data_IF_715184838544
#
_entry.id   IF_715184838544
#
_cell.length_a   1.000
_cell.length_b   1.000
_cell.length_c   1.000
_cell.angle_alpha   90.00
_cell.angle_beta   90.00
_cell.angle_gamma   90.00
#
_symmetry.space_group_name_H-M   'P 1'
#
loop_
_entity.id
_entity.type
_entity.pdbx_description
1 polymer ?
#
# COMPACT_ATOMS: atom_id res chain seq x y z
N UNK A 1 -1.79 2.85 9.15
CA UNK A 1 -1.53 4.60 8.57
C UNK A 1 -0.88 5.30 9.79
N UNK A 2 -2.05 4.95 11.22
CA UNK A 2 -1.86 5.71 12.27
C UNK A 2 -0.51 5.23 12.60
N UNK A 3 0.37 4.44 12.49
CA UNK A 3 1.48 4.04 13.46
C UNK A 3 2.86 5.24 12.10
N UNK A 4 2.28 5.59 11.51
CA UNK A 4 2.97 6.93 10.43
C UNK A 4 3.01 7.98 11.36
N UNK A 5 1.64 8.25 11.85
CA UNK A 5 1.59 9.53 12.60
C UNK A 5 1.91 9.42 14.69
N UNK A 6 1.88 8.50 14.76
CA UNK A 6 1.70 8.19 16.31
C UNK A 6 3.35 8.00 16.55
N UNK A 7 4.25 7.02 15.91
CA UNK A 7 5.34 6.41 15.88
C UNK A 7 6.53 7.43 15.65
N UNK A 8 6.59 8.58 15.21
CA UNK A 8 7.71 9.43 15.18
C UNK A 8 7.18 10.43 15.99
N UNK A 9 6.14 10.74 17.15
CA UNK A 9 5.82 11.45 18.46
C UNK A 9 6.44 10.77 19.74
N UNK A 10 6.27 9.08 19.71
CA UNK A 10 6.44 8.45 20.59
C UNK A 10 7.89 8.22 20.46
N UNK A 11 8.48 8.16 19.45
CA UNK A 11 9.81 7.72 19.35
C UNK A 11 10.79 9.30 19.95
N UNK A 12 10.20 10.31 19.41
CA UNK A 12 10.90 11.65 19.86
C UNK A 12 10.52 12.02 21.23
N UNK A 13 9.45 11.67 22.03
CA UNK A 13 9.25 11.46 23.56
C UNK A 13 10.65 10.55 24.18
N UNK A 14 10.13 9.62 23.60
CA UNK A 14 11.84 8.69 24.22
C UNK A 14 13.15 8.80 23.37
N UNK A 15 13.19 9.16 22.51
CA UNK A 15 14.61 10.10 22.38
C UNK A 15 15.02 10.97 23.10
N UNK A 16 13.94 11.77 23.46
CA UNK A 16 14.37 13.27 24.07
C UNK A 16 14.32 13.12 25.56
N UNK A 17 13.93 11.71 26.29
CA UNK A 17 14.32 11.59 28.05
C UNK A 17 15.23 10.67 27.88
N UNK A 18 15.45 9.41 27.22
CA UNK A 18 16.28 8.07 27.53
C UNK A 18 17.03 7.99 26.29
N UNK A 19 17.01 8.60 24.93
CA UNK A 19 18.06 8.81 24.17
C UNK A 19 17.15 7.09 22.96
N UNK A 20 18.22 7.07 21.92
CA UNK A 20 17.49 6.43 20.63
C UNK A 20 17.35 4.51 21.44
N UNK A 21 18.12 4.32 22.12
CA UNK A 21 17.90 3.01 22.50
C UNK A 21 16.91 2.62 23.28
N UNK A 22 15.94 3.47 24.20
CA UNK A 22 14.50 3.31 24.32
C UNK A 22 13.02 2.99 23.40
N UNK A 23 13.48 3.41 22.17
CA UNK A 23 13.08 3.06 21.02
C UNK A 23 12.86 1.94 20.51
N UNK A 24 13.78 1.16 20.27
CA UNK A 24 14.14 -0.48 20.18
C UNK A 24 13.86 -0.92 20.95
N UNK A 25 13.63 -0.61 22.59
CA UNK A 25 13.32 -1.85 23.53
C UNK A 25 12.00 -1.66 23.78
N UNK A 26 11.19 -0.16 23.12
CA UNK A 26 9.53 -0.38 23.06
C UNK A 26 9.36 -1.10 21.95
N UNK A 27 10.16 -1.07 20.96
CA UNK A 27 9.27 -1.66 19.40
C UNK A 27 9.38 -3.57 19.95
N UNK A 28 10.61 -3.57 20.63
CA UNK A 28 10.87 -5.30 20.92
C UNK A 28 9.85 -5.50 22.13
N UNK A 29 9.41 -4.88 23.11
CA UNK A 29 8.26 -4.75 23.99
C UNK A 29 7.30 -5.15 23.03
N UNK A 30 6.89 -4.09 22.38
CA UNK A 30 5.43 -4.43 21.48
C UNK A 30 5.37 -5.03 20.37
N UNK A 31 6.27 -5.77 19.96
CA UNK A 31 6.72 -6.68 19.20
C UNK A 31 6.14 -8.33 19.93
N UNK A 32 6.63 -8.20 21.07
CA UNK A 32 6.23 -9.65 21.86
C UNK A 32 4.58 -9.34 22.14
N UNK A 33 4.03 -8.36 22.62
CA UNK A 33 3.07 -8.03 22.74
C UNK A 33 1.75 -8.41 21.63
N UNK A 34 2.13 -7.87 20.25
CA UNK A 34 1.52 -8.22 19.38
C UNK A 34 1.70 -9.45 19.21
N UNK A 35 3.04 -10.21 19.23
CA UNK A 35 3.12 -11.76 18.70
C UNK A 35 1.98 -12.67 19.70
N UNK A 36 2.14 -12.21 20.80
CA UNK A 36 1.46 -13.03 21.86
C UNK A 36 -0.18 -12.83 21.67
N UNK A 37 -0.71 -11.54 21.51
CA UNK A 37 -1.81 -11.23 21.05
C UNK A 37 -2.58 -12.27 19.97
N UNK A 38 -1.53 -12.28 18.17
CA UNK A 38 -2.13 -13.13 17.22
C UNK A 38 -1.72 -14.55 18.07
N UNK A 39 -0.63 -15.20 18.44
CA UNK A 39 -1.46 -16.49 18.44
C UNK A 39 -2.09 -17.04 19.93
N UNK A 40 -3.02 -15.74 21.04
CA UNK A 40 -3.96 -16.63 20.98
C UNK A 40 -5.38 -15.66 20.50
N UNK A 41 -5.64 -15.06 20.03
CA UNK A 41 -6.46 -14.81 19.16
C UNK A 41 -6.97 -14.82 17.78
N UNK A 42 -5.86 -14.79 16.96
CA UNK A 42 -6.03 -14.49 15.41
C UNK A 42 -6.29 -16.05 15.16
N UNK A 43 -7.42 -16.32 14.48
CA UNK A 43 -7.94 -17.93 13.92
C UNK A 43 -7.01 -17.81 13.17
N UNK A 44 -6.95 -18.78 11.92
CA UNK A 44 -6.45 -19.21 10.87
C UNK A 44 -7.63 -18.64 9.81
N UNK A 45 -7.13 -18.46 8.98
CA UNK A 45 -7.92 -17.98 8.15
C UNK A 45 -7.44 -18.61 6.75
N UNK A 46 -6.58 -19.24 6.37
CA UNK A 46 -6.92 -20.06 5.23
C UNK A 46 -7.86 -21.24 4.86
N UNK A 47 -8.89 -20.75 3.61
CA UNK A 47 -10.31 -21.55 3.75
C UNK A 47 -9.72 -23.02 3.34
N UNK A 48 -8.48 -23.72 3.15
CA UNK A 48 -8.10 -24.89 3.14
C UNK A 48 -8.02 -25.75 4.27
N UNK A 49 -7.31 -24.77 5.17
CA UNK A 49 -7.15 -25.44 6.63
C UNK A 49 -8.42 -25.23 7.44
N UNK A 50 -8.77 -24.13 7.68
CA UNK A 50 -10.27 -23.89 8.07
C UNK A 50 -11.83 -23.66 8.14
N UNK A 51 -11.54 -23.77 6.43
CA UNK A 51 -13.11 -23.26 5.92
C UNK A 51 -13.31 -22.14 6.19
N UNK A 52 -14.67 -22.39 6.92
CA UNK A 52 -14.77 -20.96 7.57
C UNK A 52 -14.95 -21.05 8.95
N UNK A 53 -14.07 -21.48 9.77
CA UNK A 53 -14.31 -21.92 11.05
C UNK A 53 -14.62 -22.91 11.41
N UNK A 54 -15.13 -23.72 10.49
CA UNK A 54 -16.17 -24.49 10.60
C UNK A 54 -15.32 -25.68 10.78
N UNK A 55 -14.09 -26.02 10.25
CA UNK A 55 -13.31 -26.96 10.59
C UNK A 55 -12.34 -27.45 11.51
N UNK A 56 -12.58 -28.25 12.82
CA UNK A 56 -11.11 -28.21 13.85
C UNK A 56 -9.59 -28.91 13.72
N UNK A 57 -9.43 -27.17 14.03
CA UNK A 57 -7.90 -26.65 13.91
C UNK A 57 -7.11 -27.64 14.84
N UNK A 58 -5.72 -28.48 14.51
CA UNK A 58 -4.93 -29.03 14.92
C UNK A 58 -3.39 -28.42 15.55
N UNK A 59 -2.54 -28.86 16.30
CA UNK A 59 -1.39 -28.22 16.18
C UNK A 59 -1.04 -26.61 16.23
N UNK A 60 0.26 -26.41 15.43
CA UNK A 60 0.34 -24.63 15.45
C UNK A 60 -0.86 -24.18 15.06
N UNK A 61 -1.49 -24.49 14.37
CA UNK A 61 -2.61 -23.93 13.15
C UNK A 61 -3.75 -23.57 14.14
N UNK A 62 -4.12 -24.37 15.43
CA UNK A 62 -5.04 -23.88 16.36
C UNK A 62 -4.38 -22.91 17.38
N UNK A 63 -5.39 -21.54 16.97
CA UNK A 63 -5.27 -20.36 18.42
C UNK A 63 -5.66 -20.93 19.63
N UNK A 64 -4.57 -20.29 20.73
CA UNK A 64 -4.46 -20.79 22.35
C UNK A 64 -5.92 -20.55 22.72
N UNK A 65 -6.13 -19.23 22.49
CA UNK A 65 -7.82 -19.45 22.55
C UNK A 65 -9.02 -20.35 22.42
N UNK A 66 -8.69 -21.13 21.92
CA UNK A 66 -9.46 -22.14 20.87
C UNK A 66 -9.18 -23.49 22.07
N UNK A 67 -8.30 -23.68 23.07
CA UNK A 67 -8.07 -24.52 23.79
C UNK A 67 -8.85 -24.15 25.18
N UNK A 68 -9.50 -23.00 25.29
CA UNK A 68 -10.16 -22.67 26.49
C UNK A 68 -11.68 -23.22 26.26
N UNK A 69 -11.99 -22.55 24.93
CA UNK A 69 -13.44 -21.63 24.55
C UNK A 69 -13.34 -22.03 22.69
N UNK A 70 -13.36 -23.77 22.58
CA UNK A 70 -13.40 -23.46 21.30
C UNK A 70 -14.85 -23.71 20.20
N UNK A 71 -14.78 -23.15 19.04
CA UNK A 71 -16.01 -22.25 18.37
C UNK A 71 -17.47 -23.42 18.54
N UNK A 72 -18.17 -23.25 18.95
CA UNK A 72 -19.82 -23.89 18.79
C UNK A 72 -19.91 -24.65 17.53
N UNK A 73 -19.37 -23.76 16.55
CA UNK A 73 -19.22 -24.66 14.84
C UNK A 73 -18.70 -26.22 14.73
N UNK A 74 -17.70 -26.52 16.07
CA UNK A 74 -16.82 -27.87 16.09
C UNK A 74 -17.68 -28.70 16.65
N UNK A 75 -18.78 -28.40 17.34
CA UNK A 75 -19.61 -29.26 18.69
C UNK A 75 -20.60 -30.47 17.13
N UNK A 76 -20.93 -29.25 16.47
CA UNK A 76 -22.05 -29.91 15.09
C UNK A 76 -20.65 -30.63 14.10
N UNK A 77 -20.04 -30.75 13.73
CA UNK A 77 -19.16 -31.42 13.23
C UNK A 77 -18.32 -32.69 13.68
N UNK A 78 -19.32 -33.06 14.22
CA UNK A 78 -18.63 -34.97 15.43
C UNK A 78 -18.69 -35.71 13.93
N UNK A 79 -19.20 -35.74 13.21
CA UNK A 79 -19.52 -36.89 12.35
C UNK A 79 -19.20 -36.83 10.99
N UNK A 80 -18.47 -36.01 10.26
CA UNK A 80 -17.36 -36.58 9.37
C UNK A 80 -16.23 -35.97 9.56
N UNK A 81 -15.04 -37.03 9.17
CA UNK A 81 -14.02 -37.03 9.33
C UNK A 81 -13.00 -36.46 8.60
N UNK A 82 -12.55 -35.26 8.90
CA UNK A 82 -11.94 -34.25 8.21
C UNK A 82 -11.57 -34.77 6.84
N UNK A 83 -12.37 -34.47 5.53
CA UNK A 83 -11.25 -34.85 4.82
C UNK A 83 -10.05 -34.57 4.31
N UNK A 84 -9.10 -35.82 4.37
CA UNK A 84 -7.07 -35.60 4.49
C UNK A 84 -7.32 -34.58 3.63
N UNK A 85 -7.06 -32.92 4.12
CA UNK A 85 -6.86 -32.11 3.52
C UNK A 85 -5.04 -31.83 3.20
N UNK A 86 -4.86 -32.96 2.05
CA UNK A 86 -3.34 -32.84 1.54
C UNK A 86 -2.98 -31.81 2.28
N UNK A 87 -2.62 -31.08 3.24
CA UNK A 87 -1.81 -30.08 3.34
C UNK A 87 -0.72 -29.81 1.91
N UNK A 88 -1.20 -29.29 1.11
CA UNK A 88 -0.02 -29.20 0.01
C UNK A 88 1.43 -29.02 0.33
N UNK A 89 2.00 -29.46 0.39
CA UNK A 89 3.19 -29.53 0.80
C UNK A 89 4.09 -28.18 0.17
N UNK A 90 4.26 -27.41 0.82
CA UNK A 90 5.06 -25.60 0.41
C UNK A 90 5.98 -26.25 -0.15
N UNK A 91 5.78 -26.06 -1.45
CA UNK A 91 6.70 -26.17 -2.93
C UNK A 91 7.70 -24.94 -2.62
N UNK A 92 9.02 -24.66 -2.94
CA UNK A 92 9.31 -23.49 -2.83
C UNK A 92 8.71 -22.96 -4.27
N UNK A 93 8.19 -23.46 -5.37
CA UNK A 93 7.63 -23.24 -6.80
C UNK A 93 6.23 -22.53 -6.48
N UNK A 94 5.41 -23.13 -5.66
CA UNK A 94 4.42 -22.67 -5.46
C UNK A 94 4.70 -20.69 -4.63
N UNK A 95 5.61 -20.84 -3.77
CA UNK A 95 5.71 -20.12 -3.03
C UNK A 95 6.17 -19.11 -4.20
N UNK A 96 7.29 -19.23 -4.83
CA UNK A 96 7.69 -18.27 -6.13
C UNK A 96 6.52 -17.77 -7.25
N UNK A 97 5.27 -18.53 -7.31
CA UNK A 97 4.79 -18.58 -8.42
C UNK A 97 4.09 -17.05 -8.09
N UNK A 98 3.65 -16.35 -6.87
CA UNK A 98 3.09 -14.59 -7.00
C UNK A 98 4.25 -13.65 -7.73
N UNK A 99 5.38 -14.27 -7.83
CA UNK A 99 6.45 -13.22 -8.24
C UNK A 99 6.28 -12.68 -9.64
N UNK A 100 6.09 -14.27 -10.18
CA UNK A 100 5.75 -14.43 -12.06
C UNK A 100 4.81 -13.01 -12.12
N UNK A 101 3.77 -12.72 -11.58
CA UNK A 101 2.75 -11.63 -11.85
C UNK A 101 3.36 -10.27 -12.21
N UNK A 102 4.33 -9.94 -11.74
CA UNK A 102 5.25 -8.70 -11.69
C UNK A 102 5.83 -8.96 -13.35
N UNK A 103 5.85 -10.27 -14.02
CA UNK A 103 6.28 -10.26 -15.49
C UNK A 103 4.76 -9.88 -16.33
N UNK A 104 3.69 -10.42 -15.96
CA UNK A 104 2.14 -9.47 -16.56
C UNK A 104 2.33 -8.63 -17.02
N UNK A 105 2.21 -7.95 -17.80
CA UNK A 105 2.83 -6.43 -18.78
C UNK A 105 1.36 -5.62 -18.21
N UNK A 106 0.55 -6.06 -17.82
CA UNK A 106 -0.67 -5.08 -17.11
C UNK A 106 -0.61 -5.21 -15.79
N UNK A 107 0.01 -6.01 -14.62
CA UNK A 107 0.39 -6.00 -13.71
C UNK A 107 1.80 -4.94 -13.57
N UNK A 108 3.29 -5.54 -14.49
CA UNK A 108 4.05 -4.53 -14.19
C UNK A 108 4.08 -3.40 -14.44
N UNK A 109 3.06 -2.88 -15.25
CA UNK A 109 3.15 -0.81 -15.46
C UNK A 109 2.30 -0.63 -14.11
N UNK A 110 1.19 -1.05 -13.47
CA UNK A 110 0.92 -0.95 -12.08
C UNK A 110 1.53 -1.16 -10.89
N UNK A 111 2.62 -2.20 -11.10
CA UNK A 111 3.44 -2.05 -9.96
C UNK A 111 4.15 -1.05 -10.02
N UNK A 112 5.00 -1.06 -11.14
CA UNK A 112 6.15 -0.03 -11.43
C UNK A 112 5.54 1.55 -10.81
N UNK A 113 4.23 1.95 -11.11
CA UNK A 113 3.96 2.97 -11.01
C UNK A 113 3.63 3.68 -9.49
N UNK A 114 2.35 2.52 -8.98
CA UNK A 114 2.95 2.17 -7.38
C UNK A 114 3.93 2.29 -6.70
N UNK A 115 5.05 1.61 -7.22
CA UNK A 115 6.39 1.09 -6.27
C UNK A 115 7.11 2.85 -6.05
N UNK A 116 6.88 3.24 -7.48
CA UNK A 116 8.03 4.58 -7.52
C UNK A 116 7.46 5.31 -6.83
N UNK A 117 5.65 5.51 -6.51
CA UNK A 117 5.30 6.78 -5.41
C UNK A 117 5.25 6.54 -4.65
N UNK A 118 5.31 5.43 -3.60
CA UNK A 118 5.46 4.75 -2.89
C UNK A 118 6.54 5.04 -2.06
N UNK A 119 7.84 5.03 -3.27
CA UNK A 119 9.45 5.01 -3.03
C UNK A 119 9.44 6.42 -2.21
N UNK A 120 8.99 7.57 -3.79
CA UNK A 120 9.18 8.85 -2.81
C UNK A 120 8.56 9.50 -1.95
N UNK A 121 7.48 8.87 -1.42
CA UNK A 121 6.73 9.22 -0.26
C UNK A 121 7.51 8.79 0.76
N UNK A 122 8.04 7.36 0.58
CA UNK A 122 9.21 7.14 1.94
C UNK A 122 10.75 8.11 2.07
N UNK A 123 11.19 8.05 0.48
CA UNK A 123 12.13 8.94 0.94
C UNK A 123 11.76 10.36 1.63
N UNK A 124 10.44 11.28 1.14
CA UNK A 124 10.19 12.25 2.03
C UNK A 124 10.20 11.91 3.53
N UNK A 125 9.56 10.88 3.70
CA UNK A 125 9.59 10.74 5.24
C UNK A 125 10.65 10.44 6.04
N UNK A 126 11.48 9.69 5.33
CA UNK A 126 12.70 8.93 5.79
C UNK A 126 13.71 10.43 5.79
N UNK A 127 13.60 11.02 5.08
CA UNK A 127 14.39 12.53 5.09
C UNK A 127 13.81 13.74 6.00
N UNK A 128 12.81 13.85 6.28
CA UNK A 128 12.12 14.63 6.90
C UNK A 128 12.72 15.16 8.42
N UNK A 129 13.46 13.98 9.03
CA UNK A 129 13.98 14.82 10.00
C UNK A 129 15.43 14.84 10.50
N UNK A 130 15.91 14.42 9.21
CA UNK A 130 17.69 15.16 8.83
C UNK A 130 17.09 16.86 8.57
N UNK A 131 15.99 16.60 7.29
CA UNK A 131 15.99 17.79 6.86
C UNK A 131 15.04 19.20 7.49
N UNK A 132 14.65 18.66 8.58
CA UNK A 132 14.20 19.73 9.81
C UNK A 132 15.08 19.82 11.10
N UNK A 133 15.97 19.12 11.42
CA UNK A 133 16.88 19.52 12.05
C UNK A 133 17.95 20.47 11.33
N UNK A 134 17.91 20.14 10.22
CA UNK A 134 19.08 20.80 9.32
C UNK A 134 18.38 22.25 9.19
N UNK A 135 17.53 22.71 8.85
CA UNK A 135 16.72 23.65 8.36
C UNK A 135 16.51 24.36 9.91
N UNK A 136 15.78 23.72 10.53
CA UNK A 136 15.27 24.32 12.24
C UNK A 136 15.72 24.19 13.33
N UNK A 137 16.92 24.45 13.43
CA UNK A 137 18.05 24.38 14.38
C UNK A 137 17.42 24.34 15.99
N UNK A 138 16.32 25.66 16.20
CA UNK A 138 15.41 26.11 17.28
C UNK A 138 14.53 24.47 17.61
N UNK A 139 14.13 24.08 16.86
CA UNK A 139 13.28 22.63 16.91
C UNK A 139 14.02 21.36 17.63
N UNK A 140 13.16 20.62 19.20
CA UNK A 140 13.40 19.96 19.99
C UNK A 140 13.13 18.77 19.20
N UNK A 141 13.83 17.48 19.67
CA UNK A 141 13.61 16.19 19.02
C UNK A 141 11.71 15.85 18.85
N UNK A 142 11.06 15.80 20.19
CA UNK A 142 10.02 15.97 20.16
C UNK A 142 8.78 16.73 19.72
N UNK A 143 9.33 18.24 19.02
CA UNK A 143 8.79 18.98 18.29
C UNK A 143 8.93 18.30 16.70
N UNK A 144 10.22 17.65 16.49
CA UNK A 144 10.19 17.19 15.44
C UNK A 144 9.17 16.09 14.96
N UNK A 145 9.25 14.83 16.19
CA UNK A 145 8.24 14.14 15.99
C UNK A 145 6.09 14.37 15.98
N UNK A 146 6.27 15.25 16.33
CA UNK A 146 5.17 16.02 15.76
C UNK A 146 4.91 16.50 14.36
N UNK A 147 6.09 17.03 13.88
CA UNK A 147 6.19 17.32 12.17
C UNK A 147 5.94 16.35 11.47
N UNK A 148 5.68 15.00 11.94
CA UNK A 148 5.18 14.00 11.06
C UNK A 148 3.75 13.72 11.50
N UNK A 149 2.78 14.27 12.35
CA UNK A 149 1.28 13.95 12.58
C UNK A 149 0.88 14.90 11.11
N UNK A 150 1.58 15.69 10.52
CA UNK A 150 0.45 15.99 8.68
C UNK A 150 0.77 14.99 7.98
N UNK A 151 1.90 14.10 7.53
CA UNK A 151 2.27 13.06 6.98
C UNK A 151 1.41 12.14 7.44
N UNK A 152 1.38 11.56 8.59
CA UNK A 152 0.33 10.35 9.12
C UNK A 152 -1.48 10.55 8.53
N UNK A 153 -1.62 12.43 8.88
CA UNK A 153 -3.06 12.68 8.72
C UNK A 153 -3.61 12.55 6.82
N UNK A 154 -2.64 12.94 6.35
CA UNK A 154 -2.57 12.68 4.94
C UNK A 154 -2.83 11.22 4.58
N UNK A 155 -2.14 10.15 5.37
CA UNK A 155 -2.46 8.88 5.14
C UNK A 155 -3.56 8.40 5.70
N UNK A 156 -4.10 8.89 6.41
CA UNK A 156 -5.48 8.55 7.07
C UNK A 156 -6.62 9.65 6.15
N UNK A 157 -6.68 10.48 6.21
CA UNK A 157 -7.65 11.17 5.08
C UNK A 157 -7.40 10.68 3.63
N UNK A 158 -6.34 10.65 3.44
CA UNK A 158 -5.90 9.80 1.77
C UNK A 158 -6.78 8.58 1.53
N UNK A 159 -6.58 7.72 2.76
CA UNK A 159 -7.02 6.41 2.55
C UNK A 159 -8.49 6.35 2.70
N UNK A 160 -9.57 7.10 3.56
CA UNK A 160 -10.72 7.27 3.86
C UNK A 160 -11.45 7.82 2.23
N UNK A 161 -10.87 8.68 2.28
CA UNK A 161 -11.25 10.00 1.32
C UNK A 161 -11.38 9.15 -0.43
N UNK A 162 -10.49 8.47 -0.70
CA UNK A 162 -9.72 7.35 -1.93
C UNK A 162 -10.45 6.74 -1.66
N UNK A 163 -10.86 5.71 -0.93
CA UNK A 163 -12.09 4.26 -0.71
C UNK A 163 -12.98 5.14 -0.65
N UNK A 164 -13.80 5.44 -0.48
CA UNK A 164 -15.09 6.10 -0.35
C UNK A 164 -15.60 6.85 -1.85
N UNK A 165 -14.30 7.56 -2.02
CA UNK A 165 -14.53 7.57 -3.58
C UNK A 165 -14.61 6.88 -4.55
N UNK A 166 -14.02 5.50 -4.61
CA UNK A 166 -13.37 4.85 -5.51
C UNK A 166 -14.78 3.75 -5.60
N UNK A 167 -15.34 3.60 -4.46
CA UNK A 167 -16.46 2.44 -4.27
C UNK A 167 -17.95 4.12 -4.55
N UNK A 168 -17.86 4.56 -4.63
CA UNK A 168 -18.87 5.69 -5.01
C UNK A 168 -19.33 5.46 -6.15
N UNK A 169 -17.95 6.07 -7.02
CA UNK A 169 -18.20 6.14 -8.34
C UNK A 169 -18.01 4.71 -8.99
N UNK A 170 -17.30 3.62 -8.91
CA UNK A 170 -18.21 2.26 -9.34
C UNK A 170 -19.11 1.61 -9.07
N UNK A 171 -19.64 2.01 -7.89
CA UNK A 171 -21.57 1.95 -7.88
C UNK A 171 -21.96 2.65 -8.96
N UNK A 172 -21.80 4.01 -9.17
CA UNK A 172 -22.27 4.63 -9.96
C UNK A 172 -21.93 3.80 -10.99
N UNK A 173 -21.09 3.91 -12.13
CA UNK A 173 -20.54 3.22 -13.32
C UNK A 173 -21.03 2.37 -13.70
N UNK A 174 -21.16 1.12 -12.30
CA UNK A 174 -21.89 -0.51 -12.55
C UNK A 174 -23.50 0.15 -12.85
N UNK A 175 -24.03 0.89 -11.97
CA UNK A 175 -25.84 1.33 -11.89
C UNK A 175 -25.62 1.87 -13.62
N UNK A 176 -25.30 2.87 -13.22
CA UNK A 176 -25.40 2.84 -15.04
C UNK A 176 -25.28 2.11 -15.99
N UNK A 177 -24.26 1.30 -16.40
CA UNK A 177 -24.01 0.51 -17.62
C UNK A 177 -25.18 -0.95 -17.30
N UNK A 178 -25.63 -1.17 -15.92
CA UNK A 178 -26.88 -2.21 -15.56
C UNK A 178 -27.86 -1.56 -16.53
N UNK A 179 -28.14 -0.45 -16.52
CA UNK A 179 -29.70 0.04 -17.19
C UNK A 179 -29.36 0.29 -18.60
N UNK A 180 -28.16 0.83 -19.13
CA UNK A 180 -28.01 0.81 -20.76
C UNK A 180 -28.03 -0.47 -21.01
N UNK A 181 -27.52 -1.35 -20.26
CA UNK A 181 -27.54 -3.06 -21.02
C UNK A 181 -28.69 -3.64 -20.78
N UNK A 182 -29.47 -3.17 -19.91
CA UNK A 182 -30.78 -3.99 -19.28
C UNK A 182 -30.67 -5.14 -18.42
N UNK A 183 -29.45 -5.41 -17.73
CA UNK A 183 -29.25 -6.15 -17.01
C UNK A 183 -29.61 -6.08 -15.79
N UNK A 184 -29.66 -7.29 -14.96
CA UNK A 184 -30.67 -7.42 -13.16
C UNK A 184 -29.41 -6.81 -12.43
N UNK A 185 -29.91 -6.67 -11.76
CA UNK A 185 -29.49 -6.12 -10.15
C UNK A 185 -28.69 -7.04 -9.31
N UNK A 186 -28.85 -8.49 -9.74
CA UNK A 186 -27.92 -9.61 -9.06
C UNK A 186 -26.95 -10.00 -9.71
N UNK A 187 -26.76 -9.18 -11.30
CA UNK A 187 -25.51 -9.89 -11.92
C UNK A 187 -24.08 -9.18 -11.15
N UNK A 188 -23.05 -9.74 -11.24
CA UNK A 188 -22.02 -9.55 -10.89
C UNK A 188 -21.32 -9.04 -12.09
N UNK A 189 -20.95 -7.57 -12.43
CA UNK A 189 -20.71 -7.16 -13.74
C UNK A 189 -19.11 -7.15 -13.72
N UNK A 190 -18.51 -7.23 -12.85
CA UNK A 190 -17.19 -7.99 -12.63
C UNK A 190 -16.59 -9.27 -14.12
N UNK A 191 -17.57 -10.09 -13.71
CA UNK A 191 -17.66 -11.20 -15.23
C UNK A 191 -17.88 -11.12 -16.30
N UNK A 192 -18.56 -9.75 -16.53
CA UNK A 192 -18.76 -9.40 -17.73
C UNK A 192 -17.43 -8.67 -18.28
N UNK A 193 -17.21 -9.28 -19.84
CA UNK A 193 -15.91 -9.47 -20.33
C UNK A 193 -15.53 -7.79 -21.17
N UNK A 194 -17.19 -6.81 -21.61
CA UNK A 194 -17.05 -5.82 -21.67
C UNK A 194 -17.52 -4.30 -21.06
N UNK A 195 -17.34 -5.32 -19.91
CA UNK A 195 -17.27 -4.10 -18.64
C UNK A 195 -15.72 -3.39 -18.69
N UNK A 196 -15.79 -2.07 -18.66
CA UNK A 196 -14.68 -1.20 -18.30
C UNK A 196 -14.49 -1.24 -16.99
N UNK A 197 -13.52 -2.38 -16.47
CA UNK A 197 -13.27 -2.25 -15.07
C UNK A 197 -11.85 -1.44 -14.62
N UNK A 198 -11.22 -1.68 -16.10
CA UNK A 198 -9.63 -0.77 -15.81
C UNK A 198 -9.66 1.14 -15.40
N UNK A 199 -10.78 1.37 -17.03
CA UNK A 199 -11.11 2.82 -17.06
C UNK A 199 -12.15 3.48 -15.72
N UNK A 200 -12.65 2.49 -15.38
CA UNK A 200 -13.34 2.60 -13.95
C UNK A 200 -12.47 2.74 -12.93
N UNK A 201 -11.62 1.65 -12.66
CA UNK A 201 -10.90 1.80 -11.46
C UNK A 201 -10.02 3.08 -11.00
N UNK A 202 -9.19 3.26 -12.47
CA UNK A 202 -7.79 4.53 -12.59
C UNK A 202 -8.58 5.71 -13.38
N UNK A 203 -9.68 6.06 -12.89
CA UNK A 203 -10.33 6.83 -13.56
C UNK A 203 -9.83 8.66 -12.57
N UNK A 204 -9.24 8.50 -11.46
CA UNK A 204 -8.65 9.44 -11.22
C UNK A 204 -7.33 9.32 -10.67
N UNK A 205 -6.45 8.39 -11.34
CA UNK A 205 -5.18 8.51 -11.13
C UNK A 205 -4.35 9.59 -11.51
N UNK A 206 -4.84 9.72 -13.06
CA UNK A 206 -4.21 11.55 -13.21
C UNK A 206 -4.09 12.52 -12.28
N UNK A 207 -5.19 13.03 -12.05
CA UNK A 207 -5.42 13.75 -10.86
C UNK A 207 -4.79 13.81 -10.03
N UNK A 208 -4.78 12.63 -9.21
CA UNK A 208 -4.08 12.34 -8.28
C UNK A 208 -2.28 11.99 -8.32
N UNK A 209 -1.77 11.77 -9.40
CA UNK A 209 -0.35 11.99 -10.17
C UNK A 209 -0.08 13.21 -10.12
N UNK A 210 -0.47 14.20 -10.32
CA UNK A 210 -0.20 15.58 -11.35
C UNK A 210 -0.24 16.02 -9.71
N UNK A 211 -1.17 16.15 -8.92
CA UNK A 211 -0.97 16.67 -7.84
C UNK A 211 -0.20 16.35 -6.97
N UNK A 212 0.34 15.21 -7.11
CA UNK A 212 2.02 14.44 -6.24
C UNK A 212 3.26 15.08 -6.62
N UNK A 213 2.71 14.68 -8.61
CA UNK A 213 3.88 16.19 -8.69
C UNK A 213 4.35 16.93 -8.29
N UNK A 214 3.12 17.95 -8.15
CA UNK A 214 2.78 19.34 -7.73
C UNK A 214 3.58 19.37 -6.25
N UNK A 215 2.88 18.56 -5.57
CA UNK A 215 4.08 18.75 -4.48
C UNK A 215 5.08 18.56 -4.03
N UNK A 216 5.72 17.14 -4.45
CA UNK A 216 7.24 16.90 -4.89
C UNK A 216 8.31 17.56 -5.15
N UNK A 217 8.03 18.75 -6.38
CA UNK A 217 8.61 19.83 -6.73
C UNK A 217 8.91 20.96 -6.01
N UNK A 218 7.57 21.27 -5.43
CA UNK A 218 7.48 22.49 -4.12
C UNK A 218 7.92 21.60 -2.97
N UNK A 219 8.56 20.60 -2.58
CA UNK A 219 8.46 20.34 -0.98
C UNK A 219 10.05 20.58 -0.80
N UNK A 220 11.19 20.39 -1.58
CA UNK A 220 12.19 20.14 -1.90
C UNK A 220 12.54 22.61 -1.74
N UNK A 221 11.52 22.67 -2.55
CA UNK A 221 11.93 24.48 -2.61
C UNK A 221 11.34 24.78 -1.43
N UNK A 222 10.73 24.51 -0.47
CA UNK A 222 10.00 25.09 0.70
C UNK A 222 10.69 25.52 1.43
N UNK A 223 12.49 24.19 1.83
CA UNK A 223 13.27 24.61 3.11
C UNK A 223 13.55 25.97 2.80
N UNK A 224 13.74 26.02 1.46
CA UNK A 224 14.56 27.45 1.14
C UNK A 224 13.90 28.87 0.52
N UNK A 225 12.50 28.53 0.66
CA UNK A 225 12.08 29.81 -0.19
C UNK A 225 10.90 29.88 0.83
N UNK A 226 11.26 31.06 1.73
CA UNK A 226 10.55 32.14 2.00
C UNK A 226 10.82 33.01 3.21
N UNK A 227 10.99 34.13 3.34
CA UNK A 227 10.67 35.60 3.38
C UNK A 227 10.48 36.69 2.80
N UNK A 228 9.68 37.42 2.57
CA UNK A 228 9.28 39.00 1.85
C UNK A 228 9.69 40.02 2.33
N UNK A 229 10.40 39.70 3.41
CA UNK A 229 11.15 40.85 4.45
C UNK A 229 12.49 40.07 5.24
N UNK A 230 12.69 39.26 4.88
CA UNK A 230 14.12 38.50 5.60
C UNK A 230 14.63 37.60 4.77
N UNK A 231 16.53 37.89 4.64
CA UNK A 231 16.88 36.87 3.71
C UNK A 231 16.53 35.17 4.17
N UNK A 232 16.51 34.41 3.33
CA UNK A 232 16.19 33.15 3.29
C UNK A 232 15.73 31.99 4.77
N UNK A 233 14.81 32.32 4.74
CA UNK A 233 14.13 31.45 6.55
C UNK A 233 13.08 30.05 5.78
N UNK A 234 13.42 29.07 6.12
CA UNK A 234 12.72 28.09 6.01
C UNK A 234 10.98 28.29 6.44
N UNK A 235 9.90 27.66 5.41
CA UNK A 235 8.92 28.14 5.74
C UNK A 235 8.50 26.66 6.34
N UNK A 236 8.38 26.61 7.75
CA UNK A 236 7.51 25.42 8.24
C UNK A 236 5.98 24.37 8.00
N UNK A 237 5.21 25.59 7.75
CA UNK A 237 4.05 25.60 7.46
C UNK A 237 3.56 25.36 5.68
N UNK A 238 4.80 25.33 5.32
CA UNK A 238 4.65 24.68 3.51
C UNK A 238 5.29 23.45 3.39
N UNK A 239 6.37 23.32 4.26
CA UNK A 239 7.01 21.92 4.25
C UNK A 239 5.92 20.67 5.17
N UNK A 240 5.26 21.67 6.12
CA UNK A 240 4.15 20.72 6.49
C UNK A 240 2.89 20.23 5.63
N UNK A 241 2.51 21.33 5.20
CA UNK A 241 1.23 21.40 4.38
C UNK A 241 1.75 20.24 2.97
N UNK A 242 2.70 20.17 2.20
CA UNK A 242 3.45 19.66 0.96
C UNK A 242 3.47 18.13 1.95
N UNK A 243 4.27 17.82 2.60
CA UNK A 243 4.23 16.56 3.29
C UNK A 243 2.90 16.32 3.34
N UNK A 244 1.59 16.49 4.45
CA UNK A 244 0.71 16.04 4.31
C UNK A 244 -0.02 15.74 2.58
N UNK A 245 0.29 16.96 1.64
CA UNK A 245 -0.46 16.54 0.58
C UNK A 245 0.04 15.32 -0.14
N UNK A 246 1.71 15.17 -0.22
CA UNK A 246 2.10 13.91 -0.72
C UNK A 246 1.70 12.54 0.03
N UNK A 247 1.81 12.86 1.35
CA UNK A 247 1.03 11.73 1.77
C UNK A 247 -0.49 11.27 1.73
N UNK A 248 -1.51 12.07 1.34
CA UNK A 248 -2.47 12.01 0.95
C UNK A 248 -2.21 11.33 -0.45
N UNK A 249 -1.74 12.04 -1.22
CA UNK A 249 -2.14 11.49 -3.08
C UNK A 249 -1.02 10.20 -3.40
N UNK A 250 -0.01 10.34 -2.78
CA UNK A 250 0.60 8.72 -2.70
C UNK A 250 -0.14 7.58 -2.20
N UNK A 251 -1.17 8.36 -1.07
CA UNK A 251 -2.13 7.13 -0.04
C UNK A 251 -3.49 6.93 -1.10
N UNK A 252 -3.62 7.84 -1.81
CA UNK A 252 -4.71 7.62 -2.98
C UNK A 252 -4.46 6.88 -4.23
N UNK A 253 -2.76 7.22 -4.83
CA UNK A 253 -2.55 6.40 -5.84
C UNK A 253 -2.33 5.22 -5.30
N UNK A 254 -1.87 4.68 -4.25
CA UNK A 254 -1.76 3.31 -3.66
C UNK A 254 -3.18 2.41 -3.53
N UNK A 255 -4.17 3.03 -3.27
CA UNK A 255 -5.45 2.64 -3.01
C UNK A 255 -5.57 2.52 -4.50
N UNK A 256 -6.12 3.19 -5.05
CA UNK A 256 -6.44 2.77 -6.86
C UNK A 256 -5.65 1.37 -7.36
N UNK A 257 -4.09 1.35 -7.23
CA UNK A 257 -3.44 -0.01 -7.43
C UNK A 257 -3.54 -0.75 -6.49
N UNK A 258 -3.86 -0.96 -5.09
CA UNK A 258 -3.95 -1.90 -4.86
C UNK A 258 -5.37 -2.30 -5.12
N UNK A 259 -6.24 -1.58 -5.29
CA UNK A 259 -7.80 -2.22 -5.10
C UNK A 259 -8.27 -2.80 -7.33
N UNK A 260 -7.58 -2.34 -7.81
CA UNK A 260 -7.21 -2.60 -8.86
C UNK A 260 -6.28 -3.99 -9.50
N UNK A 261 -5.23 -4.09 -8.37
CA UNK A 261 -4.61 -5.07 -8.41
C UNK A 261 -5.15 -6.61 -7.95
N UNK A 262 -6.22 -6.61 -6.81
CA UNK A 262 -7.21 -7.41 -6.36
C UNK A 262 -8.19 -7.46 -7.13
N UNK A 263 -8.69 -6.79 -8.39
CA UNK A 263 -9.93 -6.99 -8.95
C UNK A 263 -9.15 -7.22 -10.24
N UNK A 264 -7.63 -7.82 -10.53
CA UNK A 264 -6.80 -8.06 -11.79
C UNK A 264 -7.02 -9.97 -11.01
N UNK A 265 -7.02 -10.03 -10.05
CA UNK A 265 -6.51 -11.23 -9.12
C UNK A 265 -7.47 -11.77 -8.52
N UNK A 266 -9.27 -12.15 -8.69
CA UNK A 266 -10.26 -12.64 -7.76
C UNK A 266 -9.84 -14.13 -6.83
N UNK A 267 -9.22 -14.83 -7.72
CA UNK A 267 -9.03 -16.11 -6.90
C UNK A 267 -7.53 -16.01 -6.41
N UNK A 268 -6.69 -15.13 -6.18
CA UNK A 268 -5.16 -14.88 -5.97
C UNK A 268 -4.93 -13.83 -5.63
N UNK A 269 -6.54 -12.99 -5.34
CA UNK A 269 -5.69 -11.49 -4.21
C UNK A 269 -4.65 -11.61 -3.07
N UNK A 270 -4.47 -12.30 -2.28
CA UNK A 270 -3.28 -12.54 -1.22
C UNK A 270 -2.69 -12.05 -1.40
N UNK A 271 -2.18 -13.48 -2.55
CA UNK A 271 -0.87 -13.52 -3.30
C UNK A 271 -0.55 -12.29 -4.29
N UNK A 272 -1.23 -11.52 -5.08
CA UNK A 272 -1.19 -10.14 -5.70
C UNK A 272 -0.85 -9.28 -4.53
N UNK A 273 -1.48 -9.30 -3.76
CA UNK A 273 -1.20 -7.98 -2.51
C UNK A 273 0.10 -8.45 -2.09
N UNK A 274 0.60 -9.64 -2.12
CA UNK A 274 2.03 -10.32 -1.44
C UNK A 274 3.32 -9.56 -2.45
N UNK A 275 2.67 -9.60 -3.52
CA UNK A 275 4.05 -9.30 -4.78
C UNK A 275 4.23 -7.84 -4.86
N UNK A 276 2.88 -6.89 -5.09
CA UNK A 276 2.84 -5.46 -4.47
C UNK A 276 3.49 -4.86 -3.15
N UNK A 277 3.28 -5.83 -2.23
CA UNK A 277 3.70 -5.63 -1.03
C UNK A 277 5.08 -5.84 -1.13
N UNK A 278 5.76 -6.76 -1.44
CA UNK A 278 7.10 -7.40 -1.75
C UNK A 278 8.17 -5.91 -2.49
N UNK A 279 7.35 -5.82 -4.02
CA UNK A 279 8.23 -5.15 -5.04
C UNK A 279 8.08 -3.65 -4.66
N UNK A 280 7.08 -3.09 -3.67
CA UNK A 280 7.03 -1.50 -3.38
C UNK A 280 8.26 -1.36 -2.29
N UNK A 281 8.31 -2.11 -1.08
CA UNK A 281 8.98 -2.37 -0.25
C UNK A 281 10.83 -2.48 -0.39
N UNK A 282 10.43 -3.28 -1.49
CA UNK A 282 12.50 -3.23 -2.15
C UNK A 282 12.16 -2.32 -3.12
N UNK A 283 12.13 -1.71 -3.84
CA UNK A 283 11.82 -0.01 -3.99
C UNK A 283 12.10 0.95 -3.22
N UNK A 284 11.16 0.59 -2.58
CA UNK A 284 10.90 1.78 -1.37
C UNK A 284 12.29 1.47 -0.79
N UNK A 285 12.80 0.52 -0.38
CA UNK A 285 14.09 0.19 0.58
C UNK A 285 15.42 1.30 0.12
N UNK A 286 15.84 0.84 -1.47
CA UNK A 286 16.69 0.95 -2.18
C UNK A 286 16.60 2.83 -2.84
N UNK A 287 15.40 2.94 -2.62
CA UNK A 287 15.25 5.05 -2.68
C UNK A 287 15.35 5.35 -1.20
N UNK A 288 14.64 4.46 -0.14
CA UNK A 288 15.25 5.51 1.49
C UNK A 288 16.82 5.54 1.18
N UNK A 289 17.43 4.37 0.81
CA UNK A 289 18.99 4.15 1.27
C UNK A 289 19.82 5.31 0.36
N UNK A 290 19.33 5.34 -0.70
CA UNK A 290 19.91 6.96 -1.66
C UNK A 290 19.60 8.08 -0.94
N UNK A 291 18.17 8.63 -1.06
CA UNK A 291 17.94 9.75 -0.33
C UNK A 291 18.93 10.71 0.36
N UNK A 292 19.32 10.40 1.52
CA UNK A 292 20.63 10.83 2.02
C UNK A 292 21.61 11.62 1.86
N UNK A 293 22.65 10.09 0.81
CA UNK A 293 23.57 10.91 0.36
C UNK A 293 23.62 12.27 -0.71
N UNK A 294 22.32 11.48 -1.44
CA UNK A 294 21.46 12.86 -2.69
C UNK A 294 21.34 14.03 -1.92
N UNK A 295 20.93 14.08 -0.66
CA UNK A 295 20.61 15.31 -0.29
C UNK A 295 22.23 16.03 0.00
N UNK A 296 22.83 15.20 0.62
CA UNK A 296 24.58 15.37 0.82
C UNK A 296 25.18 16.00 -0.43
N UNK A 297 24.78 15.82 -1.32
CA UNK A 297 25.60 15.85 -2.71
C UNK A 297 24.96 17.04 -3.41
N UNK A 298 23.67 17.19 -3.38
CA UNK A 298 22.98 18.27 -3.95
C UNK A 298 21.86 19.30 -3.84
N UNK A 299 21.99 19.25 -2.13
CA UNK A 299 21.22 19.45 -0.89
C UNK A 299 19.77 19.78 -1.36
N UNK A 300 18.62 19.63 -0.21
CA UNK A 300 17.31 19.55 0.06
C UNK A 300 16.83 20.12 -0.85
N UNK A 301 16.77 21.21 -1.86
CA UNK A 301 16.14 21.77 -3.21
C UNK A 301 16.47 20.77 -4.28
N UNK A 302 17.51 20.63 -4.78
CA UNK A 302 17.85 20.32 -5.84
C UNK A 302 17.52 18.23 -5.86
N UNK A 303 18.13 17.75 -4.72
CA UNK A 303 17.27 16.48 -4.38
C UNK A 303 15.90 16.13 -4.35
N UNK A 304 15.15 16.92 -4.52
CA UNK A 304 13.71 16.91 -4.39
C UNK A 304 13.31 17.12 -6.05
N UNK A 305 13.72 18.18 -6.61
CA UNK A 305 13.69 18.12 -8.04
C UNK A 305 14.20 17.11 -9.19
N UNK A 306 15.18 16.44 -8.32
CA UNK A 306 15.35 15.22 -9.31
C UNK A 306 14.63 14.25 -8.83
N UNK A 307 14.40 14.36 -8.24
CA UNK A 307 13.01 13.25 -7.81
C UNK A 307 11.73 12.95 -8.45
N UNK A 308 11.37 14.91 -8.56
CA UNK A 308 10.67 15.18 -9.57
C UNK A 308 10.59 14.96 -10.95
N UNK A 309 11.76 14.94 -10.96
CA UNK A 309 11.84 14.65 -12.52
C UNK A 309 12.57 13.34 -12.82
N UNK A 310 12.22 12.13 -11.21
CA UNK A 310 11.88 11.11 -12.22
C UNK A 310 10.61 10.50 -11.94
N UNK A 311 9.92 11.42 -11.58
CA UNK A 311 8.72 10.93 -11.47
C UNK A 311 7.56 11.37 -12.87
N UNK A 312 8.12 12.92 -13.38
CA UNK A 312 7.73 12.99 -14.73
C UNK A 312 8.30 12.07 -15.73
N UNK A 313 9.42 12.05 -15.81
CA UNK A 313 10.03 10.68 -16.67
C UNK A 313 9.25 9.89 -16.81
N UNK A 314 8.96 8.75 -15.39
CA UNK A 314 8.03 8.19 -15.76
C UNK A 314 6.23 8.01 -15.60
N UNK A 315 6.16 9.34 -15.81
CA UNK A 315 4.30 9.57 -15.50
C UNK A 315 3.85 8.98 -17.21
N UNK A 316 4.08 8.67 -18.17
CA UNK A 316 3.83 8.05 -19.30
C UNK A 316 3.17 6.69 -18.86
N UNK A 317 4.15 5.95 -17.68
CA UNK A 317 3.26 4.61 -17.36
C UNK A 317 1.99 4.93 -16.97
N UNK A 318 1.37 5.96 -16.44
CA UNK A 318 0.17 6.14 -15.96
C UNK A 318 -0.58 6.13 -17.52
N UNK A 319 -0.26 7.27 -18.13
CA UNK A 319 -0.90 6.78 -19.92
C UNK A 319 -1.26 5.34 -20.09
N UNK A 320 -0.29 4.68 -20.27
CA UNK A 320 0.14 3.50 -20.93
C UNK A 320 -0.84 2.71 -19.85
N UNK A 321 -0.91 2.60 -18.50
CA UNK A 321 -1.71 1.65 -17.82
C UNK A 321 -3.50 2.04 -18.02
N UNK A 322 -3.88 3.73 -18.23
CA UNK A 322 -4.96 3.81 -18.39
C UNK A 322 -5.62 2.98 -20.11
N UNK A 323 -4.90 3.27 -21.37
CA UNK A 323 -4.93 2.65 -22.36
C UNK A 323 -5.08 1.44 -22.83
N UNK A 324 -4.11 0.78 -21.98
CA UNK A 324 -3.28 -0.54 -22.77
C UNK A 324 -3.87 -1.76 -21.72
N UNK A 325 -4.16 -1.14 -20.43
CA UNK A 325 -4.09 -2.60 -19.06
C UNK A 325 -5.57 -3.16 -19.59
N UNK A 326 -6.41 -2.36 -19.88
CA UNK A 326 -7.54 -3.92 -20.04
C UNK A 326 -7.77 -4.57 -21.10
N UNK A 327 -6.52 -3.95 -22.53
CA UNK A 327 -6.55 -4.74 -23.47
C UNK A 327 -5.47 -5.94 -22.97
N UNK A 328 -4.48 -5.73 -21.93
CA UNK A 328 -3.62 -6.20 -22.12
C UNK A 328 -4.09 -7.56 -20.57
N UNK A 329 -4.91 -7.16 -19.37
CA UNK A 329 -5.62 -7.87 -18.88
C UNK A 329 -6.47 -9.24 -19.82
N UNK A 330 -7.35 -9.15 -20.96
CA UNK A 330 -8.07 -9.79 -21.74
C UNK A 330 -7.14 -10.46 -22.26
N UNK A 331 -5.75 -10.49 -22.63
CA UNK A 331 -5.34 -11.24 -23.37
C UNK A 331 -4.62 -11.90 -22.39
N UNK A 332 -4.13 -11.99 -20.99
CA UNK A 332 -3.71 -12.72 -19.55
C UNK A 332 -4.83 -13.78 -19.87
N UNK A 333 -6.20 -12.92 -19.46
CA UNK A 333 -7.48 -14.02 -19.18
C UNK A 333 -7.44 -15.06 -20.24
N UNK A 334 -7.25 -14.95 -21.65
CA UNK A 334 -7.19 -15.96 -22.62
C UNK A 334 -6.50 -16.38 -22.73
N UNK A 335 -5.18 -16.01 -22.63
CA UNK A 335 -3.97 -16.91 -22.55
C UNK A 335 -3.83 -18.06 -21.24
N UNK A 336 -4.62 -17.67 -19.99
CA UNK A 336 -4.78 -18.19 -18.82
C UNK A 336 -5.81 -19.86 -18.98
N UNK A 337 -7.19 -19.15 -20.11
CA UNK A 337 -7.88 -20.15 -20.12
C UNK A 337 -7.77 -21.28 -21.50
N UNK A 338 -6.57 -20.98 -22.26
CA UNK A 338 -5.94 -21.33 -23.23
C UNK A 338 -5.33 -22.66 -22.81
N UNK A 339 -4.02 -22.08 -22.24
CA UNK A 339 -3.52 -23.08 -21.48
C UNK A 339 -4.10 -24.20 -20.37
N UNK A 340 -5.59 -23.66 -19.75
CA UNK A 340 -5.88 -24.32 -19.01
C UNK A 340 -6.69 -26.04 -19.81
N UNK A 341 -7.22 -25.39 -21.13
CA UNK A 341 -7.61 -26.63 -22.03
C UNK A 341 -6.93 -27.25 -22.74
N UNK A 342 -5.22 -26.65 -22.97
CA UNK A 342 -4.25 -27.87 -22.90
C UNK A 342 -4.03 -28.91 -22.67
N UNK A 343 -3.97 -28.35 -20.72
CA UNK A 343 -3.69 -29.51 -19.79
C UNK A 343 -4.52 -30.32 -19.57
N UNK A 344 -5.94 -30.28 -19.88
CA UNK A 344 -7.23 -31.17 -19.67
C UNK A 344 -7.16 -31.99 -21.31
N UNK A 345 -6.80 -32.01 -22.11
CA UNK A 345 -6.41 -33.31 -23.27
C UNK A 345 -5.60 -33.72 -22.86
#
# INVERSE_FOLDING_TARGET
>A
MIGQAVGPVIGGLLNSKWGFRSIFWLLFVQSIIVLVLLLVFLPETQRQLAGNGSIPLRGFHKPWLYYLRPPKSWATTKSSEPPASKIPRISLKSTLVPLTYVFQKDIFVLLAWGSLIYTLWSMVTSSTTTVLLHSFPSLTQWQIGLCFLPNGAGCVLGSLFTGRLLDRTFKRIQSEYKIKHGLPDSVNIKNIPDFPIERTRLQFMPYFSLSFIICVALYGPSFELNDLRRYFAANLVASLGLQFMIAFTSTAIFNINSTMLVDCFPNGSASATATNNLVRCLVGAAGVSVIQPLIAAVRVRNAFLILTGVVVLFLPLVWVQWQYCGKWRQERVRRESEKSRTVEK
#
